data_IF_140340551788
#
_entry.id   IF_140340551788
#
_cell.length_a   1.000
_cell.length_b   1.000
_cell.length_c   1.000
_cell.angle_alpha   90.00
_cell.angle_beta   90.00
_cell.angle_gamma   90.00
#
_symmetry.space_group_name_H-M   'P 1'
#
loop_
_entity.id
_entity.type
_entity.pdbx_description
1 polymer ?
#
# COMPACT_ATOMS: atom_id res chain seq x y z
N UNK A 1 -4.87 -3.86 -102.97
CA UNK A 1 -3.74 -3.88 -102.48
C UNK A 1 -3.58 -3.04 -100.61
N UNK A 2 -3.24 -3.84 -99.67
CA UNK A 2 -3.52 -2.85 -98.82
C UNK A 2 -2.77 -2.60 -97.52
N UNK A 3 -2.71 -0.94 -97.79
CA UNK A 3 -1.90 -0.48 -96.79
C UNK A 3 -2.43 -0.59 -95.35
N UNK A 4 -1.56 -0.98 -94.49
CA UNK A 4 -1.71 -0.65 -93.27
C UNK A 4 -0.62 0.81 -92.54
N UNK A 5 -1.64 1.19 -92.01
CA UNK A 5 -0.93 2.48 -91.06
C UNK A 5 -1.54 2.59 -89.31
N UNK A 6 0.07 2.40 -89.00
CA UNK A 6 0.21 2.40 -87.75
C UNK A 6 0.13 3.78 -87.31
N UNK A 7 -0.64 3.75 -85.97
CA UNK A 7 -0.84 4.48 -85.33
C UNK A 7 0.56 4.65 -84.03
N UNK A 8 1.32 5.88 -83.95
CA UNK A 8 1.96 5.35 -82.49
C UNK A 8 1.22 6.25 -81.13
N UNK A 9 0.64 6.27 -80.17
CA UNK A 9 0.50 6.53 -78.76
C UNK A 9 1.25 7.56 -78.13
N UNK A 10 1.21 8.44 -78.03
CA UNK A 10 2.14 8.79 -77.10
C UNK A 10 1.28 8.96 -76.00
N UNK A 11 1.93 8.77 -74.75
CA UNK A 11 1.15 8.61 -73.44
C UNK A 11 1.83 9.52 -72.52
N UNK A 12 1.18 11.02 -72.40
CA UNK A 12 1.39 12.04 -71.33
C UNK A 12 1.15 11.23 -69.80
N UNK A 13 2.20 11.04 -68.96
CA UNK A 13 2.26 10.43 -67.77
C UNK A 13 2.19 12.06 -66.86
N UNK A 14 0.82 11.97 -66.38
CA UNK A 14 0.46 12.90 -65.56
C UNK A 14 0.66 13.07 -63.99
N UNK A 15 1.83 13.34 -63.29
CA UNK A 15 2.18 12.78 -62.26
C UNK A 15 1.45 13.78 -60.85
N UNK A 16 0.30 13.37 -60.40
CA UNK A 16 -0.02 13.86 -59.47
C UNK A 16 0.72 13.59 -58.12
N UNK A 17 1.43 15.01 -57.67
CA UNK A 17 1.76 15.03 -56.57
C UNK A 17 1.19 14.80 -55.53
N UNK A 18 0.85 14.41 -54.34
CA UNK A 18 -0.04 14.42 -53.43
C UNK A 18 0.15 14.88 -52.50
N UNK A 19 -0.02 15.93 -51.89
CA UNK A 19 1.17 16.96 -50.80
C UNK A 19 0.14 16.73 -49.36
N UNK A 20 -0.01 15.66 -48.80
CA UNK A 20 -0.16 15.21 -47.41
C UNK A 20 0.11 16.32 -46.32
N UNK A 21 -0.99 16.95 -46.46
CA UNK A 21 -1.17 17.85 -45.57
C UNK A 21 -1.01 17.05 -44.38
N UNK A 22 0.30 16.88 -43.18
CA UNK A 22 -0.04 16.54 -42.15
C UNK A 22 -0.84 17.70 -41.02
N UNK A 23 -2.20 17.67 -40.12
CA UNK A 23 -2.32 18.16 -39.75
C UNK A 23 -1.65 18.27 -38.34
N UNK A 24 -1.46 19.07 -37.52
CA UNK A 24 -0.78 19.06 -36.24
C UNK A 24 -1.83 18.08 -35.43
N UNK A 25 -1.14 17.00 -34.69
CA UNK A 25 -1.93 16.38 -33.67
C UNK A 25 -1.93 16.97 -32.38
N UNK A 26 -3.72 17.67 -32.31
CA UNK A 26 -3.95 18.45 -31.24
C UNK A 26 -3.23 17.48 -29.87
N UNK A 27 -2.21 17.68 -29.39
CA UNK A 27 -2.03 16.93 -27.97
C UNK A 27 -3.34 17.50 -27.36
N UNK A 28 -4.08 16.30 -26.43
CA UNK A 28 -5.74 16.03 -25.96
C UNK A 28 -4.47 16.22 -24.24
N UNK A 29 -5.05 17.78 -23.69
CA UNK A 29 -4.76 18.54 -22.40
C UNK A 29 -5.02 16.97 -21.76
N UNK A 30 -3.80 16.56 -21.47
CA UNK A 30 -3.88 15.53 -19.88
C UNK A 30 -5.07 15.85 -19.14
N UNK A 31 -6.39 14.94 -18.76
CA UNK A 31 -7.39 15.36 -17.73
C UNK A 31 -6.46 16.08 -16.66
N UNK A 32 -7.18 17.35 -16.26
CA UNK A 32 -6.26 18.34 -15.14
C UNK A 32 -6.45 17.23 -13.86
N UNK A 33 -5.39 17.50 -13.16
CA UNK A 33 -4.94 16.30 -12.03
C UNK A 33 -6.11 16.60 -11.00
N UNK A 34 -6.72 15.52 -10.26
CA UNK A 34 -7.98 15.90 -9.10
C UNK A 34 -7.55 16.47 -8.22
N UNK A 35 -7.92 17.41 -7.38
CA UNK A 35 -7.55 18.20 -6.43
C UNK A 35 -7.39 17.12 -5.44
N UNK A 36 -6.14 17.83 -4.37
CA UNK A 36 -5.94 17.23 -3.34
C UNK A 36 -6.79 17.29 -2.02
N UNK A 37 -7.31 16.14 -1.79
CA UNK A 37 -8.10 16.52 -0.24
C UNK A 37 -7.81 15.34 1.27
N UNK A 38 -7.55 16.43 1.77
CA UNK A 38 -7.37 15.78 2.92
C UNK A 38 -8.28 15.42 4.10
N UNK A 39 -8.46 13.96 4.43
CA UNK A 39 -9.93 13.97 5.72
C UNK A 39 -9.12 13.47 6.58
N UNK A 40 -7.86 13.48 7.20
CA UNK A 40 -6.91 13.31 8.67
C UNK A 40 -6.24 14.39 9.06
N UNK A 41 -6.37 15.24 8.47
CA UNK A 41 -5.70 16.57 9.02
C UNK A 41 -4.11 16.60 8.30
N UNK A 42 -4.06 16.40 7.49
CA UNK A 42 -2.99 16.28 6.72
C UNK A 42 -1.70 15.31 7.38
N UNK A 43 -2.53 14.09 7.73
CA UNK A 43 -1.15 13.37 8.36
C UNK A 43 -0.75 12.22 7.29
N UNK A 44 0.41 12.62 7.09
CA UNK A 44 1.47 12.16 6.11
C UNK A 44 1.39 10.34 6.11
N UNK A 45 1.35 9.81 5.48
CA UNK A 45 1.54 8.15 5.20
C UNK A 45 2.35 7.69 3.91
N UNK A 46 3.28 6.45 3.80
CA UNK A 46 4.21 6.02 3.03
C UNK A 46 3.46 4.37 3.04
N UNK A 47 4.07 4.15 1.89
CA UNK A 47 3.65 2.31 1.80
C UNK A 47 4.60 2.01 0.97
N UNK A 48 4.87 0.11 1.79
CA UNK A 48 6.17 -0.87 1.22
C UNK A 48 5.09 -2.28 0.43
N UNK A 49 5.25 -2.45 -0.21
CA UNK A 49 5.10 -4.00 -0.52
C UNK A 49 5.88 -4.50 -1.17
N UNK A 50 6.31 -6.07 -1.09
CA UNK A 50 7.26 -6.72 -1.97
C UNK A 50 6.02 -7.62 -2.63
N UNK A 51 6.95 -8.37 -3.94
CA UNK A 51 6.03 -8.89 -4.29
C UNK A 51 6.03 -10.39 -3.38
N UNK A 52 5.10 -11.19 -3.98
CA UNK A 52 5.27 -12.60 -3.82
C UNK A 52 6.53 -13.58 -3.46
N UNK A 53 7.33 -13.04 -4.48
CA UNK A 53 8.91 -14.03 -5.07
C UNK A 53 9.96 -12.71 -4.62
N UNK A 54 9.71 -11.80 -3.81
CA UNK A 54 10.75 -10.77 -3.18
C UNK A 54 12.08 -10.16 -4.02
N UNK A 55 11.68 -10.04 -5.39
CA UNK A 55 11.83 -9.34 -6.47
C UNK A 55 12.08 -8.29 -6.59
N UNK A 56 11.03 -7.49 -6.45
CA UNK A 56 9.88 -6.33 -6.70
C UNK A 56 9.23 -5.68 -5.55
N UNK A 57 9.10 -4.33 -4.97
CA UNK A 57 9.09 -3.59 -3.83
C UNK A 57 8.39 -2.31 -4.56
N UNK A 58 7.20 -2.18 -4.30
CA UNK A 58 6.41 -1.12 -4.43
C UNK A 58 6.20 -0.54 -3.74
N UNK A 59 6.43 1.11 -3.88
CA UNK A 59 6.34 2.02 -2.44
C UNK A 59 5.73 3.49 -3.31
N UNK A 60 5.13 4.15 -2.21
CA UNK A 60 4.33 5.20 -1.98
C UNK A 60 4.37 6.29 -1.29
N UNK A 61 4.32 7.22 -1.39
CA UNK A 61 4.24 8.84 -0.42
C UNK A 61 2.89 9.63 -0.15
N UNK A 62 2.03 9.21 0.22
CA UNK A 62 0.83 10.65 0.17
C UNK A 62 1.17 11.85 0.18
N UNK A 63 2.09 12.28 -0.16
CA UNK A 63 2.95 13.49 -0.53
C UNK A 63 2.67 13.96 -1.60
N UNK A 64 3.45 12.70 -2.46
CA UNK A 64 3.51 12.49 -3.87
C UNK A 64 3.28 11.50 -4.45
N UNK A 65 2.02 12.24 -6.02
CA UNK A 65 1.74 11.46 -6.93
C UNK A 65 2.65 10.23 -7.67
N UNK A 66 3.58 10.11 -7.04
CA UNK A 66 4.21 9.14 -8.53
C UNK A 66 4.01 7.62 -7.00
N UNK A 67 3.56 6.60 -8.03
CA UNK A 67 4.62 5.19 -7.51
C UNK A 67 5.65 5.02 -7.99
N UNK A 68 6.65 4.43 -6.86
CA UNK A 68 8.17 4.01 -7.28
C UNK A 68 8.19 2.29 -7.66
N UNK A 69 8.07 1.85 -8.37
CA UNK A 69 8.37 0.21 -8.60
C UNK A 69 9.98 -0.36 -8.85
N UNK A 70 10.61 -0.49 -7.85
CA UNK A 70 12.07 -0.85 -7.66
C UNK A 70 12.21 -2.41 -7.81
N UNK A 71 13.00 -2.72 -8.69
CA UNK A 71 14.08 -4.75 -9.00
C UNK A 71 14.72 -4.30 -7.62
N UNK A 72 14.40 -5.87 -6.83
CA UNK A 72 15.06 -5.64 -5.47
C UNK A 72 16.53 -6.17 -5.63
N UNK A 73 16.95 -6.98 -6.85
CA UNK A 73 17.43 -7.92 -7.55
C UNK A 73 19.01 -7.13 -8.16
N UNK A 74 18.43 -6.43 -8.65
CA UNK A 74 19.51 -5.11 -9.52
C UNK A 74 19.48 -3.59 -8.67
N UNK A 75 18.61 -3.39 -8.00
CA UNK A 75 18.79 -2.27 -6.75
C UNK A 75 18.31 -0.86 -7.20
N UNK A 76 17.42 -1.55 -8.58
CA UNK A 76 16.99 -0.10 -9.67
C UNK A 76 16.20 0.42 -9.33
N UNK A 77 15.37 1.04 -9.64
CA UNK A 77 14.08 1.47 -10.30
C UNK A 77 13.54 0.82 -11.37
N UNK A 78 12.60 -0.09 -11.45
CA UNK A 78 11.77 -0.78 -12.57
C UNK A 78 11.01 0.30 -13.58
N UNK A 79 10.21 0.94 -12.45
CA UNK A 79 9.09 2.19 -13.20
C UNK A 79 8.58 2.95 -12.51
N UNK A 80 8.11 3.85 -12.77
CA UNK A 80 7.13 5.20 -12.19
C UNK A 80 5.97 4.88 -12.60
N UNK A 81 4.93 4.59 -11.95
CA UNK A 81 3.66 5.12 -12.23
C UNK A 81 3.15 6.68 -11.53
N UNK A 82 2.58 6.98 -12.51
CA UNK A 82 2.23 8.43 -12.53
C UNK A 82 0.77 8.79 -12.03
N UNK A 83 -0.14 10.37 -12.24
CA UNK A 83 -1.45 10.16 -12.41
C UNK A 83 -2.06 10.21 -10.43
N UNK A 84 -1.59 9.56 -9.85
CA UNK A 84 -2.16 9.70 -8.24
C UNK A 84 -2.21 10.53 -7.96
N UNK A 85 -2.95 11.09 -6.82
CA UNK A 85 -2.93 12.53 -5.84
C UNK A 85 -2.49 12.28 -4.67
N UNK A 86 -3.37 11.26 -4.13
CA UNK A 86 -2.53 11.03 -2.73
C UNK A 86 -3.00 10.07 -2.45
N UNK A 87 -1.69 8.92 -3.04
CA UNK A 87 -1.54 7.41 -3.15
C UNK A 87 -1.40 7.27 -1.66
N UNK A 88 -2.23 5.96 -1.00
CA UNK A 88 -1.96 5.43 0.81
C UNK A 88 -1.40 3.73 0.93
N UNK A 89 -2.00 3.22 0.42
CA UNK A 89 -1.48 1.62 0.52
C UNK A 89 -1.26 1.17 -0.47
N UNK A 90 -0.51 -0.01 -0.38
CA UNK A 90 -0.11 -0.76 -1.44
C UNK A 90 0.09 -2.24 -1.56
N UNK A 91 -1.32 -3.27 -1.60
CA UNK A 91 -0.67 -4.52 -1.46
C UNK A 91 -0.91 -5.65 -2.96
N UNK A 92 0.27 -6.45 -2.98
CA UNK A 92 0.23 -7.78 -3.97
C UNK A 92 -1.15 -8.21 -3.58
N UNK A 93 -1.22 -9.20 -5.13
CA UNK A 93 -2.21 -10.31 -5.28
C UNK A 93 -1.05 -11.29 -4.45
N UNK A 94 -1.66 -12.55 -4.23
CA UNK A 94 -1.09 -13.57 -3.86
C UNK A 94 -0.33 -14.49 -4.57
N UNK A 95 -0.36 -14.27 -6.04
CA UNK A 95 -0.05 -14.57 -7.01
C UNK A 95 1.23 -13.50 -7.60
N UNK A 96 1.42 -12.65 -7.58
CA UNK A 96 2.36 -11.98 -7.59
C UNK A 96 1.88 -11.13 -9.10
N UNK A 97 1.07 -11.05 -9.84
CA UNK A 97 0.61 -10.95 -11.23
C UNK A 97 0.01 -9.70 -11.26
N UNK A 98 -0.51 -9.26 -10.14
CA UNK A 98 -0.94 -7.40 -10.17
C UNK A 98 -0.53 -7.21 -8.54
N UNK A 99 -0.62 -6.04 -8.37
CA UNK A 99 -0.52 -5.37 -7.12
C UNK A 99 -1.86 -4.15 -6.75
N UNK A 100 -2.41 -4.02 -5.91
CA UNK A 100 -3.29 -2.63 -5.59
C UNK A 100 -3.14 -1.67 -5.06
N UNK A 101 -3.25 -0.22 -5.69
CA UNK A 101 -2.90 1.18 -4.71
C UNK A 101 -4.37 1.99 -4.63
N UNK A 102 -4.26 2.11 -3.32
CA UNK A 102 -5.52 3.36 -2.80
C UNK A 102 -4.79 4.57 -3.16
N UNK A 103 -6.32 5.36 -3.56
CA UNK A 103 -5.52 6.70 -3.62
C UNK A 103 -6.89 7.71 -3.11
N UNK A 104 -6.59 8.26 -1.97
CA UNK A 104 -7.64 8.94 -0.54
C UNK A 104 -8.34 10.03 -1.64
N UNK A 105 -7.49 10.80 -2.13
CA UNK A 105 -8.28 12.11 -2.79
C UNK A 105 -9.20 11.74 -4.17
N UNK A 106 -8.82 10.78 -4.74
CA UNK A 106 -9.29 10.29 -6.06
C UNK A 106 -10.46 8.80 -5.86
N UNK A 107 -10.08 8.71 -4.65
CA UNK A 107 -11.66 7.77 -3.91
C UNK A 107 -11.73 6.46 -4.55
N UNK A 108 -10.17 6.08 -5.25
CA UNK A 108 -10.37 5.23 -6.28
C UNK A 108 -9.44 3.63 -5.42
N UNK A 109 -9.20 2.42 -5.95
CA UNK A 109 -8.30 1.70 -5.41
C UNK A 109 -7.86 0.61 -7.06
N UNK A 110 -6.79 1.35 -7.59
CA UNK A 110 -6.16 0.44 -9.32
C UNK A 110 -5.33 -0.67 -8.43
N UNK A 111 -6.34 -1.32 -9.77
CA UNK A 111 -5.34 -2.85 -9.69
C UNK A 111 -4.40 -2.33 -11.18
N UNK A 112 -3.12 -2.73 -10.57
CA UNK A 112 -2.01 -2.67 -11.53
C UNK A 112 -1.30 -4.16 -11.68
N UNK A 113 -1.38 -4.16 -13.33
CA UNK A 113 -0.48 -5.48 -13.54
C UNK A 113 0.98 -5.35 -13.20
N UNK A 114 1.61 -6.54 -12.66
CA UNK A 114 2.90 -6.61 -12.04
C UNK A 114 3.98 -6.59 -13.41
N UNK A 115 3.58 -7.17 -14.59
CA UNK A 115 4.67 -7.26 -15.45
C UNK A 115 4.58 -6.00 -16.10
N UNK A 116 3.64 -5.25 -16.75
CA UNK A 116 3.26 -4.57 -17.47
C UNK A 116 3.38 -3.06 -16.97
N UNK A 117 3.02 -2.80 -15.67
CA UNK A 117 3.21 -2.01 -14.79
C UNK A 117 1.74 -0.68 -15.35
N UNK A 118 0.34 -1.43 -15.92
CA UNK A 118 -0.26 -0.73 -16.60
C UNK A 118 -1.67 -1.39 -15.73
N UNK A 119 -2.57 -0.23 -15.68
CA UNK A 119 -3.59 -0.55 -14.82
C UNK A 119 -4.87 -1.39 -15.86
N UNK A 120 -5.27 -2.37 -15.07
CA UNK A 120 -6.09 -3.36 -15.44
C UNK A 120 -7.43 -3.17 -14.67
N UNK A 121 -7.42 -2.81 -13.62
CA UNK A 121 -9.00 -2.68 -12.59
C UNK A 121 -9.00 -1.60 -11.77
N UNK A 122 -10.21 -0.71 -11.58
CA UNK A 122 -10.76 0.09 -10.61
C UNK A 122 -11.54 -0.21 -10.15
N UNK A 123 -11.48 -0.15 -8.69
CA UNK A 123 -12.58 -0.25 -7.75
C UNK A 123 -13.08 1.04 -6.82
N UNK A 124 -14.09 1.57 -7.19
CA UNK A 124 -14.38 3.00 -6.89
C UNK A 124 -15.14 2.94 -5.24
N UNK A 125 -14.24 2.98 -4.83
CA UNK A 125 -14.23 2.99 -3.25
C UNK A 125 -14.79 4.49 -2.09
N UNK A 126 -15.18 5.36 -3.07
CA UNK A 126 -15.29 6.11 -2.36
C UNK A 126 -14.05 7.28 -2.05
N UNK A 127 -14.15 8.63 -1.67
CA UNK A 127 -13.35 9.70 -0.90
C UNK A 127 -13.22 9.29 0.32
N UNK A 128 -11.53 9.29 0.34
CA UNK A 128 -10.70 8.55 1.71
C UNK A 128 -10.81 7.59 1.62
N UNK A 129 -10.80 6.86 0.14
CA UNK A 129 -9.82 5.32 0.47
C UNK A 129 -8.64 5.09 0.74
N UNK A 130 -8.10 4.63 1.43
CA UNK A 130 -7.10 4.18 2.50
C UNK A 130 -6.67 3.26 2.84
N UNK A 131 -6.92 2.65 3.66
CA UNK A 131 -6.41 1.20 4.10
C UNK A 131 -6.76 -0.12 3.36
N UNK A 132 -6.27 -1.05 2.67
CA UNK A 132 -6.90 -2.13 2.05
C UNK A 132 -5.98 -3.49 2.74
N UNK A 133 -6.74 -4.49 2.42
CA UNK A 133 -6.67 -5.78 2.63
C UNK A 133 -7.38 -6.78 1.83
N UNK A 134 -6.54 -7.60 1.27
CA UNK A 134 -6.42 -8.75 0.27
C UNK A 134 -6.94 -9.80 1.10
N UNK A 135 -7.88 -10.55 1.17
CA UNK A 135 -8.16 -12.37 1.36
C UNK A 135 -7.04 -12.60 0.46
N UNK A 136 -6.86 -13.91 1.37
CA UNK A 136 -5.45 -14.98 1.27
C UNK A 136 -5.58 -15.54 -0.29
N UNK A 137 -6.60 -15.63 -0.88
CA UNK A 137 -7.02 -16.43 -2.13
C UNK A 137 -6.77 -14.95 -3.04
N UNK A 138 -6.49 -13.97 -2.83
CA UNK A 138 -6.98 -12.76 -3.96
C UNK A 138 -8.46 -12.72 -3.92
N UNK A 139 -9.50 -13.03 -3.48
CA UNK A 139 -10.87 -12.93 -4.37
C UNK A 139 -11.86 -11.98 -3.76
N UNK A 140 -11.50 -11.18 -2.69
CA UNK A 140 -11.95 -10.40 -1.89
C UNK A 140 -11.08 -9.32 -1.06
N UNK A 141 -11.09 -8.03 -1.96
CA UNK A 141 -10.60 -6.71 -1.22
C UNK A 141 -11.33 -6.05 -0.78
N UNK A 142 -10.62 -5.41 0.72
CA UNK A 142 -11.53 -4.77 2.11
C UNK A 142 -10.44 -3.36 1.74
N UNK A 143 -11.55 -2.35 1.75
CA UNK A 143 -11.01 -0.78 1.37
C UNK A 143 -12.07 -0.42 2.08
N UNK A 144 -11.13 0.43 3.59
CA UNK A 144 -11.18 1.57 4.44
C UNK A 144 -11.95 2.90 3.86
N UNK A 145 -12.48 3.76 3.95
CA UNK A 145 -13.21 5.25 3.26
C UNK A 145 -13.14 6.22 4.68
N UNK A 146 -12.21 6.95 4.79
CA UNK A 146 -12.24 7.78 6.00
C UNK A 146 -13.09 9.16 5.99
N UNK A 147 -13.43 9.23 4.96
CA UNK A 147 -15.04 10.12 4.40
C UNK A 147 -16.31 10.00 4.76
N UNK A 148 -16.84 8.48 4.19
CA UNK A 148 -17.83 8.02 4.99
C UNK A 148 -18.01 6.74 6.33
N UNK A 149 -16.67 6.84 6.64
CA UNK A 149 -16.69 6.09 7.86
C UNK A 149 -17.18 4.82 7.78
N UNK A 150 -16.56 3.98 6.42
CA UNK A 150 -17.23 3.07 5.71
C UNK A 150 -16.31 1.78 5.73
N UNK A 151 -16.22 0.74 5.67
CA UNK A 151 -15.19 0.12 4.63
C UNK A 151 -16.34 -1.08 4.26
N UNK A 152 -15.70 -1.10 2.84
CA UNK A 152 -16.43 -1.38 1.46
C UNK A 152 -15.46 -2.88 0.81
N UNK A 153 -16.10 -3.84 0.71
CA UNK A 153 -15.91 -5.65 0.58
C UNK A 153 -16.05 -5.52 -1.38
N UNK A 154 -14.79 -5.55 -1.84
CA UNK A 154 -15.01 -5.87 -3.10
C UNK A 154 -14.71 -7.06 -3.55
N UNK A 155 -15.46 -7.96 -5.03
CA UNK A 155 -15.15 -9.24 -5.11
C UNK A 155 -13.87 -8.35 -6.38
N UNK A 156 -12.65 -9.12 -6.28
CA UNK A 156 -11.45 -8.72 -7.13
C UNK A 156 -12.09 -8.99 -8.69
N UNK A 157 -12.85 -10.09 -8.82
CA UNK A 157 -13.12 -10.43 -10.55
C UNK A 157 -13.88 -9.91 -11.02
N UNK A 158 -14.62 -9.02 -10.41
CA UNK A 158 -15.86 -8.43 -11.51
C UNK A 158 -15.52 -6.83 -10.89
N UNK A 159 -14.72 -6.46 -9.86
CA UNK A 159 -14.81 -4.82 -9.52
C UNK A 159 -15.48 -4.30 -8.46
N UNK A 160 -16.75 -4.93 -8.30
CA UNK A 160 -18.30 -5.14 -7.85
C UNK A 160 -18.29 -5.21 -5.81
N UNK A 161 -18.66 -3.76 -5.20
CA UNK A 161 -19.38 -3.90 -4.02
C UNK A 161 -20.41 -4.81 -3.29
N UNK A 162 -19.35 -5.66 -2.78
CA UNK A 162 -20.43 -7.10 -2.45
C UNK A 162 -20.93 -6.71 -0.96
N UNK A 163 -20.27 -5.67 -0.07
CA UNK A 163 -20.93 -4.99 1.19
C UNK A 163 -20.05 -3.78 1.26
N UNK A 164 -20.99 -2.97 1.46
CA UNK A 164 -20.65 -1.78 1.91
C UNK A 164 -21.31 -1.55 4.04
N UNK A 165 -19.62 -1.63 4.61
CA UNK A 165 -20.13 -1.67 6.37
C UNK A 165 -19.68 -0.21 7.42
N UNK A 166 -21.27 0.16 7.96
CA UNK A 166 -20.56 1.22 8.71
C UNK A 166 -20.14 1.30 9.48
N UNK A 167 -20.07 2.29 10.27
CA UNK A 167 -20.08 2.07 12.08
C UNK A 167 -18.51 2.52 12.85
N UNK A 168 -17.88 3.07 11.43
CA UNK A 168 -16.36 3.08 11.80
C UNK A 168 -15.98 4.65 12.11
N UNK A 169 -14.88 5.03 12.95
CA UNK A 169 -14.50 6.40 12.86
C UNK A 169 -13.59 6.97 12.54
N UNK A 170 -13.54 7.22 11.02
CA UNK A 170 -12.75 8.06 11.02
C UNK A 170 -11.69 6.66 10.20
N UNK A 171 -11.75 5.71 9.46
CA UNK A 171 -10.89 4.65 9.58
C UNK A 171 -9.68 4.53 8.84
N UNK A 172 -8.81 4.04 9.50
CA UNK A 172 -7.11 4.03 8.78
C UNK A 172 -6.40 3.06 8.36
N UNK A 173 -5.16 3.71 7.90
CA UNK A 173 -4.56 2.04 7.28
C UNK A 173 -4.21 0.90 8.35
N UNK A 174 -4.46 0.88 9.41
CA UNK A 174 -4.02 -0.30 10.20
C UNK A 174 -5.52 -1.45 9.74
N UNK A 175 -5.31 -2.19 8.73
CA UNK A 175 -6.99 -2.85 8.24
C UNK A 175 -5.64 -3.95 7.82
N UNK A 176 -6.32 -4.95 9.05
CA UNK A 176 -5.62 -7.03 8.71
C UNK A 176 -6.66 -7.39 8.55
N UNK A 177 -6.63 -9.25 8.12
CA UNK A 177 -7.32 -10.15 8.00
C UNK A 177 -6.49 -10.77 9.56
N UNK A 178 -7.18 -11.66 10.29
CA UNK A 178 -7.17 -12.81 10.86
C UNK A 178 -6.82 -13.36 9.56
N UNK A 179 -5.74 -14.25 10.65
CA UNK A 179 -4.74 -15.44 9.90
C UNK A 179 -5.59 -16.38 9.38
N UNK A 180 -6.57 -17.00 9.67
CA UNK A 180 -7.89 -17.66 9.14
C UNK A 180 -8.47 -16.91 8.51
N UNK A 181 -8.52 -15.67 7.88
CA UNK A 181 -9.71 -14.95 6.96
C UNK A 181 -11.02 -14.30 7.85
N UNK A 182 -11.55 -15.13 8.81
CA UNK A 182 -12.72 -14.70 9.49
C UNK A 182 -13.20 -13.65 10.14
N UNK A 183 -11.97 -13.06 10.51
CA UNK A 183 -12.20 -11.73 11.13
C UNK A 183 -11.10 -10.16 10.25
N UNK A 184 -11.69 -8.86 10.07
CA UNK A 184 -11.46 -8.19 9.84
C UNK A 184 -11.07 -7.02 11.10
N UNK A 185 -10.04 -6.53 11.43
CA UNK A 185 -9.49 -5.45 12.22
C UNK A 185 -9.30 -4.07 11.58
N UNK A 186 -9.55 -3.11 12.32
CA UNK A 186 -9.78 -1.90 11.43
C UNK A 186 -9.26 -1.12 12.87
N UNK A 187 -8.17 0.05 12.18
CA UNK A 187 -7.94 1.05 13.25
C UNK A 187 -9.06 2.48 12.95
N UNK A 188 -9.03 2.90 14.16
CA UNK A 188 -10.37 3.80 13.43
C UNK A 188 -9.57 5.52 14.34
N UNK A 189 -9.41 7.02 13.70
CA UNK A 189 -8.90 7.59 14.00
C UNK A 189 -9.53 8.50 14.90
N UNK A 190 -10.59 8.53 15.24
CA UNK A 190 -11.34 9.30 16.26
C UNK A 190 -11.71 7.94 17.26
N UNK A 191 -11.60 8.31 17.88
CA UNK A 191 -11.98 7.32 19.38
C UNK A 191 -11.10 6.07 19.67
N UNK A 192 -9.81 6.05 18.63
CA UNK A 192 -8.71 5.02 19.36
C UNK A 192 -8.71 4.14 19.67
N UNK A 193 -9.30 3.63 18.54
CA UNK A 193 -9.74 1.84 18.64
C UNK A 193 -9.54 1.09 17.52
N UNK A 194 -9.89 -0.51 17.58
CA UNK A 194 -10.22 -1.28 16.66
C UNK A 194 -11.09 -1.74 16.51
N UNK A 195 -11.88 -1.64 15.23
CA UNK A 195 -13.02 -2.43 15.24
C UNK A 195 -13.15 -3.86 14.59
N UNK A 196 -13.54 -4.19 15.36
CA UNK A 196 -13.69 -6.06 14.66
C UNK A 196 -14.96 -6.60 13.71
N UNK A 197 -14.51 -7.07 12.43
CA UNK A 197 -15.61 -7.10 11.50
C UNK A 197 -15.22 -9.02 11.67
N UNK A 198 -16.82 -9.63 11.34
CA UNK A 198 -16.76 -11.10 10.75
C UNK A 198 -17.00 -10.68 9.25
N UNK A 199 -16.24 -11.42 8.61
CA UNK A 199 -15.47 -11.22 6.68
C UNK A 199 -17.38 -12.28 6.55
N UNK A 200 -17.16 -13.17 7.38
CA UNK A 200 -18.89 -13.90 6.69
C UNK A 200 -19.71 -13.39 6.23
N UNK A 201 -20.30 -12.55 7.85
CA UNK A 201 -21.69 -11.88 7.62
C UNK A 201 -21.57 -10.31 7.35
N UNK A 202 -20.34 -10.12 6.88
CA UNK A 202 -19.62 -8.36 6.94
C UNK A 202 -20.09 -7.43 8.28
N UNK A 203 -20.26 -7.80 9.33
CA UNK A 203 -20.83 -7.21 9.76
C UNK A 203 -19.74 -7.11 11.44
N UNK A 204 -20.42 -5.70 11.65
CA UNK A 204 -19.08 -5.21 13.34
C UNK A 204 -19.32 -6.41 14.59
N UNK A 205 -18.86 -7.36 15.02
CA UNK A 205 -18.61 -8.17 16.16
C UNK A 205 -18.26 -6.88 17.49
N UNK A 206 -17.71 -5.88 17.12
CA UNK A 206 -17.19 -5.18 18.36
C UNK A 206 -15.82 -4.52 18.07
N UNK A 207 -15.50 -3.93 19.62
CA UNK A 207 -14.45 -3.37 19.47
C UNK A 207 -13.14 -3.54 20.67
N UNK A 208 -11.89 -2.74 20.58
CA UNK A 208 -11.12 -2.84 21.18
C UNK A 208 -10.81 -1.26 21.53
N UNK A 209 -10.57 -1.21 22.89
CA UNK A 209 -10.52 0.24 23.36
C UNK A 209 -9.30 0.52 24.08
N UNK A 210 -8.58 1.75 24.28
CA UNK A 210 -7.92 2.11 25.29
C UNK A 210 -6.27 2.26 24.73
N UNK A 211 -6.38 3.00 23.36
CA UNK A 211 -5.42 3.17 22.78
C UNK A 211 -5.11 4.58 22.70
N UNK A 212 -4.14 5.20 22.12
CA UNK A 212 -3.71 6.26 22.28
C UNK A 212 -3.20 7.09 21.13
N UNK A 213 -4.13 7.29 20.12
CA UNK A 213 -2.93 7.93 18.74
C UNK A 213 -2.74 6.65 18.16
N UNK A 214 -3.68 5.49 17.83
CA UNK A 214 -3.38 4.53 17.24
C UNK A 214 -3.12 4.59 15.65
N UNK A 215 -2.31 3.61 15.12
CA UNK A 215 -1.46 3.79 13.97
C UNK A 215 -1.91 2.19 13.22
N UNK A 216 -0.64 1.56 13.11
CA UNK A 216 -0.56 0.54 12.58
C UNK A 216 -0.74 -0.97 13.50
N UNK A 217 -0.71 -2.03 13.19
CA UNK A 217 -1.57 -2.96 13.70
C UNK A 217 -0.77 -4.35 12.85
N UNK A 218 -0.74 -5.23 13.88
CA UNK A 218 -0.23 -6.86 13.35
C UNK A 218 -0.64 -8.00 14.33
N UNK A 219 -1.14 -8.80 13.98
CA UNK A 219 -1.52 -10.10 14.05
C UNK A 219 -0.86 -11.19 14.50
N UNK A 220 -0.68 -11.82 15.45
CA UNK A 220 -0.13 -13.26 15.23
C UNK A 220 -0.58 -14.59 14.44
N UNK A 221 0.04 -15.36 14.17
CA UNK A 221 0.34 -16.68 13.00
C UNK A 221 -1.07 -17.48 14.04
N UNK A 222 -1.39 -17.25 15.02
CA UNK A 222 -2.39 -18.18 15.94
C UNK A 222 -3.95 -17.60 16.44
N UNK A 223 -3.63 -15.98 16.08
CA UNK A 223 -4.74 -15.09 15.42
C UNK A 223 -5.08 -14.39 17.50
N UNK A 224 -4.29 -15.17 18.30
CA UNK A 224 -4.33 -14.52 19.81
C UNK A 224 -4.07 -13.27 19.78
N UNK A 225 -3.23 -12.80 19.67
CA UNK A 225 -2.58 -11.36 20.05
C UNK A 225 -2.96 -10.02 18.63
N UNK A 226 -2.87 -9.37 19.25
CA UNK A 226 -2.68 -7.89 18.05
C UNK A 226 -1.67 -7.18 19.21
N UNK A 227 -1.10 -6.76 17.92
CA UNK A 227 -0.22 -5.60 18.27
C UNK A 227 -0.50 -4.25 17.89
N UNK A 228 -0.51 -3.10 18.57
CA UNK A 228 -0.97 -2.03 17.83
C UNK A 228 0.50 -0.79 18.12
N UNK A 229 0.72 0.03 17.78
CA UNK A 229 1.40 1.21 17.64
C UNK A 229 0.41 2.52 18.30
N UNK A 230 1.07 3.27 19.60
CA UNK A 230 0.50 4.34 20.30
C UNK A 230 1.22 4.82 20.22
N UNK A 231 1.03 5.83 19.14
CA UNK A 231 1.80 6.96 18.79
C UNK A 231 1.65 8.55 20.36
N UNK A 232 0.38 8.29 20.94
CA UNK A 232 0.16 9.39 21.68
C UNK A 232 0.69 9.11 23.49
N UNK A 233 1.51 7.59 22.83
CA UNK A 233 1.83 7.57 24.86
C UNK A 233 3.34 6.68 23.97
N UNK A 234 4.26 6.97 23.05
CA UNK A 234 5.24 5.78 22.37
C UNK A 234 5.37 4.55 23.33
N UNK A 235 4.71 3.72 22.96
CA UNK A 235 4.51 1.95 23.16
C UNK A 235 3.82 1.37 21.87
N UNK A 236 4.12 0.41 22.50
CA UNK A 236 3.17 -0.65 21.48
C UNK A 236 2.39 -1.16 22.25
N UNK A 237 1.12 -1.36 22.19
CA UNK A 237 0.11 -2.10 23.00
C UNK A 237 0.04 -3.62 22.59
N UNK A 238 0.08 -4.77 23.45
CA UNK A 238 0.20 -6.11 23.27
C UNK A 238 -1.75 -6.75 23.68
N UNK A 239 -2.17 -7.09 23.08
CA UNK A 239 -3.57 -6.89 23.08
C UNK A 239 -3.76 -8.38 22.89
N UNK A 240 -5.23 -8.88 23.75
CA UNK A 240 -5.51 -10.15 23.92
C UNK A 240 -6.96 -10.39 23.11
N UNK A 241 -6.86 -10.44 21.62
CA UNK A 241 -7.90 -10.08 20.85
C UNK A 241 -9.25 -11.03 21.31
N UNK A 242 -9.28 -12.17 21.94
CA UNK A 242 -10.61 -12.89 22.59
C UNK A 242 -11.32 -12.38 23.93
N UNK A 243 -10.61 -11.74 24.72
CA UNK A 243 -10.96 -10.75 25.65
C UNK A 243 -11.16 -9.39 25.24
N UNK A 244 -10.50 -8.90 23.88
CA UNK A 244 -10.61 -7.63 23.48
C UNK A 244 -9.92 -5.95 24.58
N UNK A 245 -8.71 -6.63 24.99
CA UNK A 245 -8.42 -5.98 26.33
C UNK A 245 -6.56 -6.15 26.04
N UNK A 246 -6.05 -4.62 26.25
CA UNK A 246 -4.77 -4.41 26.43
C UNK A 246 -4.44 -4.91 27.28
N UNK A 247 -3.19 -6.25 27.12
CA UNK A 247 -2.97 -6.70 28.54
C UNK A 247 -1.21 -6.08 28.67
N UNK A 248 -0.71 -5.39 28.18
CA UNK A 248 0.45 -4.84 28.75
C UNK A 248 0.93 -3.59 27.46
N UNK A 249 1.63 -3.07 27.73
CA UNK A 249 2.52 -2.14 26.91
C UNK A 249 3.87 -2.15 26.98
N UNK A 250 4.66 -1.97 25.64
CA UNK A 250 5.94 -2.11 25.90
C UNK A 250 6.41 -0.53 24.72
N UNK A 251 7.16 0.14 25.76
CA UNK A 251 7.75 1.47 25.30
C UNK A 251 8.60 1.63 24.22
N UNK A 252 8.81 2.12 23.89
CA UNK A 252 9.44 2.34 22.23
C UNK A 252 9.76 3.78 21.98
N UNK A 253 11.00 4.13 20.60
CA UNK A 253 10.91 5.69 20.54
C UNK A 253 10.19 6.04 20.31
N UNK A 254 10.17 7.96 20.13
CA UNK A 254 9.11 8.89 20.02
C UNK A 254 8.02 8.76 18.48
N UNK A 255 6.75 8.97 18.66
CA UNK A 255 6.33 9.09 17.55
C UNK A 255 5.94 7.67 17.02
N UNK A 256 5.79 6.48 17.14
CA UNK A 256 5.71 4.95 16.97
C UNK A 256 4.65 4.97 15.76
N UNK A 257 5.03 4.72 14.68
CA UNK A 257 3.90 4.49 13.43
C UNK A 257 3.40 2.86 13.32
N UNK A 258 4.75 2.09 13.39
CA UNK A 258 5.40 0.74 12.89
C UNK A 258 4.73 -0.29 14.18
N UNK A 259 3.89 -1.68 13.73
CA UNK A 259 4.06 -2.43 14.72
C UNK A 259 3.97 -3.71 13.62
N UNK A 260 5.23 -3.92 12.77
CA UNK A 260 5.16 -5.03 11.78
C UNK A 260 6.03 -6.13 12.77
N UNK A 261 5.02 -7.30 12.72
CA UNK A 261 5.57 -8.48 12.96
C UNK A 261 6.37 -9.43 12.10
N UNK A 262 7.58 -9.70 12.58
CA UNK A 262 8.21 -11.05 12.01
C UNK A 262 7.90 -12.09 11.52
N UNK A 263 8.27 -12.69 10.38
CA UNK A 263 7.53 -13.67 9.79
C UNK A 263 7.42 -15.04 10.88
N UNK A 264 8.75 -15.54 11.76
CA UNK A 264 8.77 -16.21 12.48
C UNK A 264 7.87 -15.65 13.59
N UNK A 265 6.88 -14.64 14.05
CA UNK A 265 6.30 -14.04 15.00
C UNK A 265 7.14 -13.77 16.41
N UNK A 266 8.46 -13.71 16.78
CA UNK A 266 9.30 -13.54 17.57
C UNK A 266 10.00 -12.16 18.01
N UNK A 267 9.32 -11.24 16.67
CA UNK A 267 10.40 -9.90 16.48
C UNK A 267 8.99 -9.14 16.39
N UNK A 268 8.40 -7.83 16.97
CA UNK A 268 8.00 -6.69 16.23
C UNK A 268 9.11 -5.25 16.30
N UNK A 269 8.97 -5.19 14.58
CA UNK A 269 9.64 -3.53 14.34
C UNK A 269 9.08 -2.69 14.78
N UNK A 270 9.16 -1.62 14.81
CA UNK A 270 8.38 0.23 15.44
C UNK A 270 9.17 1.13 14.88
N UNK A 271 8.60 1.53 13.67
CA UNK A 271 9.26 3.15 12.94
C UNK A 271 8.86 3.98 13.85
N UNK A 272 9.93 4.96 14.83
CA UNK A 272 9.79 5.77 15.53
C UNK A 272 9.91 7.38 14.84
N UNK A 273 9.28 7.91 14.28
CA UNK A 273 8.73 8.93 13.37
C UNK A 273 9.55 10.02 13.76
N UNK A 274 9.43 10.44 14.86
CA UNK A 274 10.45 11.85 15.99
C UNK A 274 11.65 11.27 16.21
N UNK A 275 12.39 10.11 16.12
CA UNK A 275 13.82 9.31 16.30
C UNK A 275 14.71 9.32 15.58
N UNK A 276 14.03 9.34 14.57
CA UNK A 276 14.52 8.56 13.09
C UNK A 276 15.08 7.48 13.11
N UNK A 277 14.72 5.82 14.34
CA UNK A 277 15.18 5.06 14.07
C UNK A 277 13.87 4.03 14.51
N UNK A 278 14.10 2.45 14.52
CA UNK A 278 13.09 1.43 14.42
C UNK A 278 13.39 0.97 15.69
N UNK A 279 12.65 0.85 16.63
CA UNK A 279 12.94 -0.20 18.04
C UNK A 279 12.50 -1.53 17.39
N UNK A 280 13.40 -2.62 18.09
CA UNK A 280 12.83 -4.11 18.01
C UNK A 280 12.53 -4.36 19.22
N UNK A 281 11.38 -4.92 19.41
CA UNK A 281 10.45 -5.70 20.36
C UNK A 281 11.14 -7.16 20.19
N UNK A 282 11.09 -7.98 21.40
CA UNK A 282 11.12 -9.23 21.41
C UNK A 282 9.87 -9.08 21.73
N UNK A 283 9.59 -10.17 20.99
CA UNK A 283 7.74 -10.99 21.29
C UNK A 283 7.55 -11.89 22.93
N UNK A 284 8.49 -12.51 22.62
CA UNK A 284 8.65 -13.54 24.33
C UNK A 284 8.40 -13.00 25.59
N UNK A 285 9.77 -12.22 24.84
CA UNK A 285 10.16 -10.99 27.09
C UNK A 285 9.00 -9.78 26.51
N UNK A 286 8.31 -9.35 25.97
CA UNK A 286 7.57 -7.86 25.50
C UNK A 286 8.76 -6.85 26.10
N UNK A 287 9.95 -6.96 25.89
CA UNK A 287 11.01 -5.72 26.11
C UNK A 287 11.29 -5.33 25.00
N UNK A 288 11.73 -3.89 24.33
CA UNK A 288 12.44 -3.43 23.73
C UNK A 288 13.96 -3.78 23.88
N UNK A 289 14.57 -4.68 22.55
CA UNK A 289 15.83 -5.53 22.83
C UNK A 289 16.98 -4.20 22.01
N UNK A 290 16.49 -3.72 20.92
CA UNK A 290 17.54 -3.04 20.06
C UNK A 290 16.89 -1.40 19.48
N UNK A 291 17.50 -0.73 19.55
CA UNK A 291 17.01 0.09 18.59
C UNK A 291 17.77 0.45 17.36
N UNK A 292 17.33 0.80 16.26
CA UNK A 292 18.18 0.53 14.57
C UNK A 292 17.85 2.42 14.77
N UNK A 293 19.41 3.21 14.31
CA UNK A 293 19.29 4.34 14.34
C UNK A 293 19.82 4.44 12.53
N UNK A 294 19.83 5.85 12.14
CA UNK A 294 20.28 5.44 10.69
C UNK A 294 19.14 5.81 9.49
N UNK A 295 17.54 5.80 9.97
CA UNK A 295 16.61 6.19 8.87
C UNK A 295 16.42 7.09 8.82
N UNK A 296 15.77 7.55 7.76
CA UNK A 296 14.67 9.38 7.49
C UNK A 296 13.62 9.07 7.27
N UNK A 297 13.12 9.43 8.95
CA UNK A 297 11.67 9.17 9.51
C UNK A 297 10.59 7.90 9.24
N UNK A 298 11.11 7.03 9.29
CA UNK A 298 10.25 5.68 9.18
C UNK A 298 9.27 5.60 9.91
N UNK A 299 8.25 4.84 9.37
CA UNK A 299 6.77 4.97 9.88
C UNK A 299 6.36 3.37 9.76
N UNK A 300 5.41 3.33 9.06
CA UNK A 300 4.75 1.90 9.44
C UNK A 300 4.86 1.05 8.16
N UNK A 301 5.36 1.61 7.15
CA UNK A 301 5.89 1.07 5.97
C UNK A 301 7.47 0.02 6.03
N UNK A 302 7.10 -1.19 6.74
CA UNK A 302 8.09 -1.94 7.50
C UNK A 302 7.79 -3.25 7.16
N UNK A 303 8.67 -4.24 6.08
CA UNK A 303 8.30 -5.62 5.94
C UNK A 303 9.35 -6.22 5.61
N UNK A 304 9.09 -7.84 5.76
CA UNK A 304 10.19 -8.61 6.07
C UNK A 304 10.49 -9.76 4.43
N UNK A 305 11.53 -10.35 4.55
CA UNK A 305 11.34 -11.19 3.72
C UNK A 305 10.96 -12.46 4.08
N UNK A 306 10.13 -13.43 3.56
CA UNK A 306 9.77 -14.83 3.97
C UNK A 306 10.90 -15.92 5.11
N UNK A 307 11.43 -16.34 4.77
CA UNK A 307 12.67 -16.53 5.31
C UNK A 307 12.84 -15.37 7.05
N UNK A 308 12.33 -14.50 6.89
CA UNK A 308 12.55 -13.81 8.06
C UNK A 308 13.90 -12.68 8.54
N UNK A 309 15.00 -13.10 7.41
CA UNK A 309 16.42 -12.74 7.22
C UNK A 309 16.42 -11.02 7.39
N UNK A 310 15.86 -10.70 6.57
CA UNK A 310 15.94 -9.01 6.03
C UNK A 310 14.64 -8.61 6.11
N UNK A 311 14.88 -7.42 7.27
CA UNK A 311 13.72 -6.15 7.08
C UNK A 311 13.90 -4.82 6.12
N UNK A 312 12.81 -4.46 5.27
CA UNK A 312 12.64 -3.77 4.23
C UNK A 312 11.95 -2.52 5.13
N UNK A 313 12.81 -0.98 5.38
CA UNK A 313 12.05 0.02 5.96
C UNK A 313 12.19 1.11 5.26
N UNK A 314 10.85 1.49 4.91
CA UNK A 314 10.62 2.56 3.84
C UNK A 314 11.24 4.17 4.43
N UNK A 315 12.23 5.10 3.85
CA UNK A 315 12.32 5.76 4.22
C UNK A 315 10.95 7.29 4.12
N UNK A 316 10.87 8.23 4.55
CA UNK A 316 10.13 9.70 3.71
C UNK A 316 11.02 10.34 2.60
N UNK A 317 12.10 10.19 1.87
CA UNK A 317 12.67 10.06 0.57
C UNK A 317 12.02 8.99 -0.19
N UNK A 318 11.59 7.91 -0.03
CA UNK A 318 11.51 6.85 -1.07
C UNK A 318 12.86 5.86 -0.95
N UNK A 319 13.75 5.89 -0.48
CA UNK A 319 14.53 4.72 -0.74
C UNK A 319 14.30 3.92 0.39
N UNK A 320 14.82 2.82 0.19
CA UNK A 320 14.55 1.01 1.22
C UNK A 320 15.96 1.01 2.29
N UNK A 321 15.67 1.21 3.30
CA UNK A 321 16.59 1.10 3.65
C UNK A 321 16.47 -0.90 4.00
N UNK A 322 17.68 -1.39 4.11
CA UNK A 322 17.68 -2.86 4.45
C UNK A 322 18.25 -3.28 5.65
N UNK A 323 17.61 -3.79 6.47
CA UNK A 323 18.23 -4.48 7.89
C UNK A 323 18.43 -5.54 8.17
N UNK A 324 19.41 -6.57 8.66
CA UNK A 324 19.77 -7.67 8.77
C UNK A 324 19.57 -7.36 9.97
N UNK A 325 18.37 -8.76 10.37
CA UNK A 325 17.68 -9.26 11.26
C UNK A 325 18.53 -9.43 12.70
N UNK A 326 19.44 -10.43 12.26
CA UNK A 326 20.41 -11.26 12.96
C UNK A 326 21.30 -10.31 13.68
N UNK A 327 21.70 -9.06 13.21
CA UNK A 327 22.92 -8.28 13.53
C UNK A 327 22.16 -6.96 13.80
N UNK A 328 20.92 -6.50 13.71
CA UNK A 328 19.92 -5.69 13.83
C UNK A 328 20.75 -4.44 13.42
N UNK A 329 21.57 -4.21 12.26
CA UNK A 329 21.92 -3.12 11.36
C UNK A 329 21.69 -3.31 9.75
N UNK A 330 21.55 -1.49 9.28
CA UNK A 330 21.52 -1.51 8.27
C UNK A 330 22.59 -1.85 7.58
N UNK A 331 22.31 -3.10 6.40
CA UNK A 331 23.42 -3.31 5.74
C UNK A 331 23.19 -3.20 4.09
N UNK A 332 22.48 -1.99 4.23
CA UNK A 332 22.18 -1.28 2.43
C UNK A 332 21.25 -0.63 2.25
N UNK A 333 21.12 0.15 1.10
CA UNK A 333 20.07 1.02 0.76
C UNK A 333 19.59 0.87 -0.49
N UNK A 334 18.22 0.43 -0.99
CA UNK A 334 18.05 0.83 -2.37
C UNK A 334 18.07 2.37 -2.41
N UNK A 335 18.52 2.94 -3.59
CA UNK A 335 18.35 4.59 -3.47
C UNK A 335 17.23 4.80 -4.28
N UNK A 336 17.01 5.67 -4.03
CA UNK A 336 16.00 7.09 -4.79
C UNK A 336 16.33 6.92 -6.28
N UNK A 337 15.78 6.51 -7.62
CA UNK A 337 16.36 6.53 -8.57
C UNK A 337 16.05 8.26 -8.81
N UNK A 338 16.71 8.59 -10.34
CA UNK A 338 16.54 10.13 -10.53
C UNK A 338 15.66 10.31 -10.94
#
# INVERSE_FOLDING_TARGET
MKSRFTFTALALGSALLAASLSLPAVAADAPAAAPRVTFDGNIKNNSLALSPDEGTAVVSYSERGDIIVYDLKTNAVRGVLKGYVTPRNIVFAPDGKAFYVSDSSRGEVVKIDSATLKPIAQFAAGPGAFGTALSKDGSALYVNSQASSTVTRFDTGSTQARAVISGFAQPRQGVRLSPDGAKLYVTNFLGDKVTIVDTQTDKIEGEITGFSKIRAISVTADGNTLFAANSGTNNIAVVNIAKREILSTVPVGNDPYGAALSPDGKQIYSGNLADNSVSVIDVATLKAVATITGFKQPRQAIVFTRDGTTAFVLNEDLSISRVDRATQKIVGTVPVGP
#
